data_IF_298762408717
#
_entry.id   IF_298762408717
#
_cell.length_a   1.000
_cell.length_b   1.000
_cell.length_c   1.000
_cell.angle_alpha   90.00
_cell.angle_beta   90.00
_cell.angle_gamma   90.00
#
_symmetry.space_group_name_H-M   'P 1'
#
loop_
_entity.id
_entity.type
_entity.pdbx_description
1 polymer ?
#
# COMPACT_ATOMS: atom_id res chain seq x y z
N UNK A 1 14.67 25.43 7.85
CA UNK A 1 13.68 24.70 6.81
C UNK A 1 14.33 23.90 5.66
N UNK A 2 14.32 22.41 5.61
CA UNK A 2 14.94 21.83 4.41
C UNK A 2 13.74 22.15 3.18
N UNK A 3 14.77 22.70 2.49
CA UNK A 3 13.67 22.94 0.87
C UNK A 3 13.55 21.65 0.65
N UNK A 4 12.09 21.63 0.37
CA UNK A 4 11.40 20.33 -0.44
C UNK A 4 11.59 20.85 -2.23
N UNK A 5 11.55 19.41 -2.63
CA UNK A 5 11.20 19.05 -4.32
C UNK A 5 10.18 20.43 -4.65
N UNK A 6 9.07 20.58 -4.39
CA UNK A 6 7.90 20.86 -5.11
C UNK A 6 8.02 22.19 -4.35
N UNK A 7 8.90 22.81 -4.11
CA UNK A 7 8.38 24.54 -3.05
C UNK A 7 8.43 25.55 -4.50
N UNK A 8 9.54 24.81 -5.40
CA UNK A 8 9.39 25.96 -6.12
C UNK A 8 8.36 25.91 -7.37
N UNK A 9 7.54 25.04 -7.25
CA UNK A 9 5.92 25.15 -7.90
C UNK A 9 4.90 25.47 -6.85
N UNK A 10 5.17 26.31 -6.05
CA UNK A 10 3.61 26.67 -4.98
C UNK A 10 4.71 28.39 -5.15
N UNK A 11 3.97 28.72 -5.69
CA UNK A 11 3.27 30.74 -5.42
C UNK A 11 3.75 30.75 -3.95
N UNK A 12 4.49 31.88 -4.03
CA UNK A 12 4.67 32.62 -2.30
C UNK A 12 3.20 33.06 -2.00
N UNK A 13 2.36 33.45 -2.32
CA UNK A 13 1.05 33.66 -2.44
C UNK A 13 0.23 32.24 -1.52
N UNK A 14 0.59 31.63 -2.55
CA UNK A 14 0.01 30.38 -2.00
C UNK A 14 0.31 29.40 -0.40
N UNK A 15 1.89 29.43 -0.71
CA UNK A 15 2.74 28.90 0.58
C UNK A 15 1.91 29.80 2.35
N UNK A 16 1.99 31.32 1.64
CA UNK A 16 1.46 32.22 2.59
C UNK A 16 -0.16 31.90 3.09
N UNK A 17 -1.07 31.45 1.69
CA UNK A 17 -1.88 30.80 2.52
C UNK A 17 -2.02 29.77 3.03
N UNK A 18 -1.27 28.76 3.21
CA UNK A 18 -1.06 27.27 3.46
C UNK A 18 -1.01 27.46 4.79
N UNK A 19 0.16 28.66 4.81
CA UNK A 19 0.60 29.02 6.18
C UNK A 19 -0.23 29.48 7.46
N UNK A 20 -0.99 30.36 6.74
CA UNK A 20 -1.85 30.87 7.41
C UNK A 20 -3.33 30.26 7.59
N UNK A 21 -3.65 29.03 6.17
CA UNK A 21 -4.93 28.29 7.14
C UNK A 21 -4.68 27.36 7.91
N UNK A 22 -2.82 26.91 8.39
CA UNK A 22 -2.46 25.95 9.02
C UNK A 22 -2.99 24.81 8.06
N UNK A 23 -2.39 24.60 6.62
CA UNK A 23 -2.37 23.37 6.35
C UNK A 23 -1.01 23.03 6.22
N UNK A 24 -0.58 21.94 6.66
CA UNK A 24 0.26 20.89 6.21
C UNK A 24 1.33 20.75 8.24
N UNK A 25 0.88 21.15 9.11
CA UNK A 25 1.05 21.23 10.55
C UNK A 25 0.87 19.07 10.66
N UNK A 26 2.22 19.02 11.68
CA UNK A 26 2.10 17.75 12.15
C UNK A 26 0.98 17.72 13.59
N UNK A 27 0.30 16.69 12.89
CA UNK A 27 -0.60 16.34 14.07
C UNK A 27 -0.12 15.51 15.54
N UNK A 28 0.77 14.84 14.92
CA UNK A 28 1.38 13.79 15.58
C UNK A 28 0.47 12.90 15.39
N UNK A 29 0.86 11.98 16.61
CA UNK A 29 0.51 10.36 16.44
C UNK A 29 -0.99 10.60 17.95
N UNK A 30 -1.75 9.83 17.72
CA UNK A 30 -2.77 10.35 18.80
C UNK A 30 -2.26 8.90 19.98
N UNK A 31 -3.63 9.28 20.96
CA UNK A 31 -2.89 8.26 22.37
C UNK A 31 -2.84 6.79 22.06
N UNK A 32 -3.85 6.15 20.78
CA UNK A 32 -4.36 4.75 20.61
C UNK A 32 -3.66 4.57 19.31
N UNK A 33 -2.75 4.68 19.08
CA UNK A 33 -2.35 4.28 17.28
C UNK A 33 -2.71 2.79 16.81
N UNK A 34 -2.21 2.69 15.61
CA UNK A 34 -3.11 1.54 15.09
C UNK A 34 -1.95 1.03 13.95
N UNK A 35 -0.79 -0.04 13.84
CA UNK A 35 -0.55 -0.35 12.53
C UNK A 35 -1.25 -0.91 11.56
N UNK A 36 -1.30 -0.03 10.31
CA UNK A 36 -1.96 -0.74 9.55
C UNK A 36 -1.09 -1.35 8.42
N UNK A 37 -1.75 -2.48 8.07
CA UNK A 37 -0.52 -3.76 6.55
C UNK A 37 -1.20 -3.20 5.59
N UNK A 38 -0.93 -2.58 4.29
CA UNK A 38 -2.03 -2.52 3.71
C UNK A 38 -1.45 -3.71 1.99
N UNK A 39 -2.02 -3.95 1.37
CA UNK A 39 -1.90 -4.98 0.15
C UNK A 39 -0.41 -5.71 0.16
N UNK A 40 -0.24 -6.32 1.27
CA UNK A 40 0.95 -7.08 1.36
C UNK A 40 0.39 -8.22 1.30
N UNK A 41 0.36 -8.78 -0.13
CA UNK A 41 -0.43 -10.17 -0.44
C UNK A 41 0.54 -11.10 -1.75
N UNK A 42 0.11 -11.83 -1.56
CA UNK A 42 1.24 -12.72 -3.02
C UNK A 42 0.41 -11.86 -4.42
N UNK A 43 -0.63 -10.93 -4.76
CA UNK A 43 -0.98 -10.68 -5.61
C UNK A 43 0.30 -9.54 -5.77
N UNK A 44 0.72 -8.81 -4.83
CA UNK A 44 1.40 -7.44 -4.98
C UNK A 44 3.04 -7.89 -4.15
N UNK A 45 3.45 -8.63 -3.52
CA UNK A 45 4.64 -8.93 -3.44
C UNK A 45 5.30 -10.10 -4.57
N UNK A 46 4.46 -11.00 -5.00
CA UNK A 46 5.09 -12.20 -5.59
C UNK A 46 5.33 -13.06 -4.76
N UNK A 47 5.40 -14.51 -5.02
CA UNK A 47 5.54 -15.67 -4.51
C UNK A 47 7.07 -16.34 -4.05
N UNK A 48 8.16 -14.67 -4.44
CA UNK A 48 9.72 -15.20 -4.42
C UNK A 48 9.97 -14.19 -5.03
N UNK A 49 11.49 -14.06 -4.19
CA UNK A 49 12.16 -12.43 -4.81
C UNK A 49 12.79 -13.11 -5.95
N UNK A 50 12.15 -11.89 -7.09
CA UNK A 50 12.91 -11.93 -8.46
C UNK A 50 12.46 -10.82 -9.50
N UNK A 51 13.14 -10.24 -10.11
CA UNK A 51 12.94 -9.36 -11.14
C UNK A 51 11.30 -8.70 -11.45
N UNK A 52 11.13 -7.81 -11.57
CA UNK A 52 10.09 -7.54 -11.39
C UNK A 52 9.01 -8.03 -12.77
N UNK A 53 10.03 -7.75 -14.03
CA UNK A 53 9.51 -8.11 -15.17
C UNK A 53 9.33 -9.87 -15.34
N UNK A 54 9.46 -10.56 -14.72
CA UNK A 54 9.53 -12.13 -14.32
C UNK A 54 8.47 -12.01 -13.47
N UNK A 55 8.09 -11.91 -12.21
CA UNK A 55 7.10 -11.71 -11.33
C UNK A 55 5.67 -11.02 -11.94
N UNK A 56 5.79 -10.30 -12.61
CA UNK A 56 4.57 -9.68 -13.53
C UNK A 56 3.57 -11.09 -14.77
N UNK A 57 5.21 -12.01 -14.53
CA UNK A 57 4.20 -12.88 -15.56
C UNK A 57 2.84 -13.62 -14.94
N UNK A 58 3.45 -13.50 -13.91
CA UNK A 58 2.02 -14.24 -12.84
C UNK A 58 1.73 -14.09 -12.14
N UNK A 59 1.78 -12.52 -11.31
CA UNK A 59 1.86 -11.91 -10.07
C UNK A 59 1.59 -10.45 -11.10
N UNK A 60 0.21 -9.70 -11.93
CA UNK A 60 0.27 -8.73 -12.81
C UNK A 60 0.57 -7.89 -11.94
N UNK A 61 0.14 -7.63 -10.77
CA UNK A 61 0.60 -6.38 -9.47
C UNK A 61 1.13 -6.39 -9.11
N UNK A 62 2.78 -7.88 -9.55
CA UNK A 62 3.99 -7.47 -8.72
C UNK A 62 4.54 -6.45 -8.49
N UNK A 63 5.26 -6.00 -7.32
CA UNK A 63 6.30 -5.00 -7.37
C UNK A 63 7.61 -5.54 -7.33
N UNK A 64 7.63 -7.27 -7.51
CA UNK A 64 9.39 -7.78 -7.65
C UNK A 64 9.81 -7.74 -6.51
N UNK A 65 11.21 -7.99 -6.74
CA UNK A 65 12.45 -7.58 -5.58
C UNK A 65 12.40 -6.37 -4.64
N UNK A 66 11.62 -5.61 -5.15
CA UNK A 66 11.60 -3.90 -4.44
C UNK A 66 10.64 -4.52 -3.03
N UNK A 67 9.48 -5.17 -3.20
CA UNK A 67 8.43 -5.41 -2.11
C UNK A 67 9.04 -6.43 -1.27
N UNK A 68 9.95 -7.31 -1.50
CA UNK A 68 10.67 -8.71 -1.17
C UNK A 68 12.08 -8.10 -0.51
N UNK A 69 12.50 -6.86 -0.79
CA UNK A 69 13.16 -6.02 0.12
C UNK A 69 12.52 -5.48 1.50
N UNK A 70 11.41 -4.78 1.41
CA UNK A 70 10.55 -4.52 2.39
C UNK A 70 10.16 -5.14 3.15
N UNK A 71 9.87 -6.46 3.00
CA UNK A 71 9.28 -7.36 3.72
C UNK A 71 10.19 -7.52 5.25
N UNK A 72 11.48 -7.83 5.32
CA UNK A 72 11.93 -7.66 6.55
C UNK A 72 11.90 -6.63 7.06
N UNK A 73 12.10 -5.13 6.69
CA UNK A 73 11.76 -3.74 7.87
C UNK A 73 9.94 -4.02 8.05
N UNK A 74 9.18 -4.47 7.35
CA UNK A 74 7.59 -5.06 7.75
C UNK A 74 7.36 -5.92 8.74
N UNK A 75 8.64 -6.62 9.27
CA UNK A 75 8.43 -7.58 9.98
C UNK A 75 8.36 -7.00 11.20
N UNK A 76 9.77 -6.52 11.01
CA UNK A 76 10.45 -5.84 11.92
C UNK A 76 9.52 -4.99 12.82
N UNK A 77 8.74 -3.87 11.93
CA UNK A 77 7.82 -3.02 12.20
C UNK A 77 6.73 -3.63 12.84
N UNK A 78 6.05 -4.60 12.46
CA UNK A 78 4.75 -5.60 13.08
C UNK A 78 5.84 -6.56 14.18
N UNK A 79 6.40 -6.68 14.59
CA UNK A 79 7.30 -7.52 15.77
C UNK A 79 7.32 -6.17 16.72
N UNK A 80 7.35 -4.90 16.55
CA UNK A 80 7.59 -4.09 17.23
C UNK A 80 5.90 -3.24 17.66
N UNK A 81 5.35 -3.56 16.77
CA UNK A 81 3.76 -2.86 17.03
C UNK A 81 3.39 -4.15 18.26
N UNK A 82 3.85 -5.35 18.45
CA UNK A 82 3.06 -6.31 19.07
C UNK A 82 3.63 -6.40 19.96
N UNK A 83 5.00 -5.92 20.16
CA UNK A 83 6.00 -6.19 21.89
C UNK A 83 5.32 -4.69 22.27
N UNK A 84 4.60 -3.68 22.04
CA UNK A 84 4.35 -2.78 22.28
C UNK A 84 2.92 -2.46 22.45
N UNK A 85 2.03 -3.51 22.80
CA UNK A 85 0.82 -3.71 22.74
C UNK A 85 -0.30 -2.74 21.75
N UNK A 86 -0.04 -2.69 20.52
CA UNK A 86 0.10 -1.69 19.33
C UNK A 86 -0.70 -2.93 18.32
N UNK A 87 -2.38 -2.31 18.03
CA UNK A 87 -2.53 -3.36 17.44
C UNK A 87 -1.98 -3.25 16.16
N UNK A 88 -2.13 -4.23 15.47
CA UNK A 88 -2.23 -4.81 13.44
C UNK A 88 -2.80 -5.20 12.91
N UNK A 89 -3.59 -4.33 11.81
CA UNK A 89 -4.81 -4.77 10.78
C UNK A 89 -4.31 -5.17 9.50
N UNK A 90 -4.48 -6.13 8.98
CA UNK A 90 -4.36 -6.43 7.51
C UNK A 90 -5.14 -5.92 6.81
N UNK A 91 -4.53 -5.44 5.51
CA UNK A 91 -6.30 -5.49 4.18
C UNK A 91 -5.63 -6.55 3.54
N UNK A 92 -6.32 -7.04 2.88
CA UNK A 92 -7.04 -8.23 1.50
C UNK A 92 -7.80 -7.96 0.75
N UNK A 93 -8.10 -8.18 -0.56
CA UNK A 93 -8.78 -8.46 -1.56
C UNK A 93 -9.66 -9.38 -1.30
N UNK A 94 -10.73 -9.37 -1.01
CA UNK A 94 -11.65 -9.92 -1.03
C UNK A 94 -13.37 -10.00 -2.00
N UNK A 95 -13.41 -10.63 -3.00
CA UNK A 95 -14.19 -10.53 -4.32
C UNK A 95 -15.27 -11.77 -3.89
N UNK A 96 -16.61 -11.27 -4.19
CA UNK A 96 -17.94 -12.63 -3.94
C UNK A 96 -17.26 -13.43 -5.55
N UNK A 97 -17.80 -14.67 -4.98
CA UNK A 97 -17.88 -15.85 -5.87
C UNK A 97 -18.68 -15.23 -7.27
N UNK A 98 -19.68 -14.40 -7.40
CA UNK A 98 -20.64 -13.90 -8.13
C UNK A 98 -19.66 -12.72 -8.66
N UNK A 99 -18.97 -12.30 -8.68
CA UNK A 99 -18.60 -11.40 -9.00
C UNK A 99 -19.23 -9.67 -8.97
N UNK A 100 -20.51 -9.83 -8.03
CA UNK A 100 -21.57 -8.89 -7.76
C UNK A 100 -20.64 -7.73 -6.90
N UNK A 101 -20.07 -7.67 -6.81
CA UNK A 101 -19.41 -6.58 -5.99
C UNK A 101 -18.07 -6.29 -6.50
N UNK A 102 -17.84 -6.41 -8.08
CA UNK A 102 -16.58 -5.97 -8.50
C UNK A 102 -17.27 -4.92 -9.56
N UNK A 103 -18.47 -4.62 -9.56
CA UNK A 103 -18.73 -3.71 -10.18
C UNK A 103 -18.07 -2.75 -11.87
N UNK A 104 -18.51 -1.86 -12.67
CA UNK A 104 -18.14 -2.28 -13.85
C UNK A 104 -16.31 -2.38 -14.05
N UNK A 105 -15.72 -2.07 -12.70
CA UNK A 105 -14.23 -2.09 -13.13
C UNK A 105 -13.55 -3.37 -13.74
N UNK A 106 -14.43 -4.59 -13.46
CA UNK A 106 -14.06 -5.63 -13.26
C UNK A 106 -13.79 -6.13 -15.51
N UNK A 107 -15.33 -5.56 -15.63
CA UNK A 107 -15.27 -5.21 -17.37
C UNK A 107 -13.86 -4.36 -17.94
N UNK A 108 -13.44 -3.60 -17.38
CA UNK A 108 -12.40 -2.33 -17.78
C UNK A 108 -11.00 -2.91 -17.66
N UNK A 109 -11.05 -3.99 -16.51
CA UNK A 109 -9.65 -3.92 -16.12
C UNK A 109 -9.42 -5.63 -16.54
N UNK A 110 -8.64 -5.53 -17.94
CA UNK A 110 -8.55 -7.10 -17.85
C UNK A 110 -7.39 -7.88 -17.73
N UNK A 111 -7.09 -7.08 -16.59
CA UNK A 111 -6.07 -7.57 -15.51
C UNK A 111 -6.98 -8.74 -14.19
N UNK A 112 -8.30 -8.37 -13.98
CA UNK A 112 -8.96 -8.44 -13.16
C UNK A 112 -9.39 -10.10 -12.86
N UNK A 113 -9.09 -10.59 -14.03
CA UNK A 113 -9.62 -12.21 -14.01
C UNK A 113 -8.16 -12.92 -13.39
N UNK A 114 -6.70 -12.77 -14.29
CA UNK A 114 -5.65 -13.06 -13.14
C UNK A 114 -5.63 -12.69 -11.93
N UNK A 115 -5.87 -11.58 -11.59
CA UNK A 115 -5.98 -11.58 -9.98
C UNK A 115 -6.82 -12.49 -9.10
N UNK A 116 -8.12 -12.74 -9.37
CA UNK A 116 -8.95 -14.00 -8.83
C UNK A 116 -8.63 -15.33 -8.54
N UNK A 117 -7.77 -15.60 -9.48
CA UNK A 117 -7.22 -16.69 -9.65
C UNK A 117 -5.75 -17.03 -8.38
N UNK A 118 -5.17 -15.52 -8.57
CA UNK A 118 -3.98 -15.32 -7.64
C UNK A 118 -4.56 -15.27 -6.37
N UNK A 119 -5.57 -14.62 -5.50
CA UNK A 119 -6.86 -14.56 -4.37
C UNK A 119 -6.77 -15.80 -4.02
N UNK A 120 -7.66 -16.42 -4.53
CA UNK A 120 -7.92 -17.88 -4.46
C UNK A 120 -6.95 -19.15 -3.58
N UNK A 121 -5.59 -18.94 -4.31
CA UNK A 121 -4.30 -19.85 -4.05
C UNK A 121 -3.55 -19.56 -2.78
N UNK A 122 -4.01 -17.74 -2.17
CA UNK A 122 -3.68 -17.22 -1.18
C UNK A 122 -4.24 -17.57 0.35
N UNK A 123 -5.83 -18.42 0.13
CA UNK A 123 -6.05 -18.99 1.47
C UNK A 123 -5.70 -20.27 1.18
#
# INVERSE_FOLDING_TARGET
MTERIWDKYVSERDQNVFDAAGFGQNAGFGDRPVLMVIDVSYAFCGDRREPILDSVKRWKLSCGEAAWDALPILAELIETAHNKGIPVIYTTGYSRIDKWDRGSWAWKNLRGESQASAEAESI
#
